data_IF_535492888667
#
_entry.id   IF_535492888667
#
_cell.length_a   1.000
_cell.length_b   1.000
_cell.length_c   1.000
_cell.angle_alpha   90.00
_cell.angle_beta   90.00
_cell.angle_gamma   90.00
#
_symmetry.space_group_name_H-M   'P 1'
#
loop_
_entity.id
_entity.type
_entity.pdbx_description
1 polymer ?
#
# COMPACT_ATOMS: atom_id res chain seq x y z
N UNK A 1 69.97 -38.86 -17.81
CA UNK A 1 68.67 -38.25 -19.29
C UNK A 1 67.74 -38.50 -17.62
N UNK A 2 67.62 -37.58 -16.87
CA UNK A 2 66.00 -37.61 -15.88
C UNK A 2 65.32 -36.44 -16.39
N UNK A 3 63.83 -37.35 -16.60
CA UNK A 3 62.67 -36.58 -17.45
C UNK A 3 61.75 -35.83 -15.99
N UNK A 4 61.92 -34.82 -15.87
CA UNK A 4 60.57 -34.20 -15.32
C UNK A 4 59.63 -34.55 -15.43
N UNK A 5 58.57 -35.31 -14.07
CA UNK A 5 57.32 -34.73 -14.58
C UNK A 5 56.74 -33.82 -14.11
N UNK A 6 55.82 -33.05 -14.67
CA UNK A 6 55.41 -31.32 -14.35
C UNK A 6 53.65 -32.25 -13.88
N UNK A 7 53.69 -32.26 -13.01
CA UNK A 7 52.03 -32.69 -12.40
C UNK A 7 51.22 -31.30 -12.58
N UNK A 8 50.53 -31.36 -13.70
CA UNK A 8 49.34 -29.99 -14.14
C UNK A 8 48.32 -30.37 -12.89
N UNK A 9 48.36 -29.95 -11.42
CA UNK A 9 47.04 -29.19 -10.66
C UNK A 9 46.28 -28.43 -11.60
N UNK A 10 45.12 -29.00 -11.97
CA UNK A 10 44.03 -28.09 -12.67
C UNK A 10 43.43 -27.59 -11.25
N UNK A 11 43.44 -26.56 -10.84
CA UNK A 11 42.70 -25.85 -9.58
C UNK A 11 41.17 -25.62 -10.40
N UNK A 12 40.02 -26.54 -10.48
CA UNK A 12 38.84 -26.10 -10.55
C UNK A 12 38.18 -25.16 -10.03
N UNK A 13 38.27 -23.85 -10.18
CA UNK A 13 37.96 -22.76 -9.20
C UNK A 13 36.27 -23.11 -9.86
N UNK A 14 35.67 -23.43 -9.15
CA UNK A 14 33.87 -23.44 -9.81
C UNK A 14 33.44 -22.08 -8.94
N UNK A 15 33.71 -21.18 -9.36
CA UNK A 15 32.88 -19.71 -9.64
C UNK A 15 31.01 -20.18 -9.57
N UNK A 16 30.50 -20.63 -8.30
CA UNK A 16 29.20 -21.03 -7.46
C UNK A 16 28.63 -19.17 -7.97
N UNK A 17 28.30 -18.52 -8.88
CA UNK A 17 27.38 -17.19 -9.26
C UNK A 17 26.17 -17.91 -8.34
N UNK A 18 25.85 -17.13 -7.39
CA UNK A 18 24.59 -17.54 -6.58
C UNK A 18 23.66 -16.29 -7.03
N UNK A 19 23.43 -16.78 -8.01
CA UNK A 19 21.97 -16.05 -8.74
C UNK A 19 21.10 -15.80 -7.93
N UNK A 20 21.13 -14.18 -7.46
CA UNK A 20 20.21 -13.66 -6.28
C UNK A 20 19.06 -13.41 -7.02
N UNK A 21 18.56 -13.83 -6.74
CA UNK A 21 16.71 -14.15 -7.62
C UNK A 21 16.18 -12.55 -7.18
N UNK A 22 16.37 -11.12 -8.23
CA UNK A 22 16.05 -9.71 -8.33
C UNK A 22 14.86 -10.16 -8.39
N UNK A 23 14.21 -10.16 -6.99
CA UNK A 23 12.42 -9.82 -6.78
C UNK A 23 12.11 -8.44 -7.52
N UNK A 24 11.85 -9.20 -8.66
CA UNK A 24 10.86 -7.88 -9.63
C UNK A 24 9.73 -7.55 -8.28
N UNK A 25 9.41 -6.00 -7.70
CA UNK A 25 8.61 -5.72 -7.38
C UNK A 25 7.33 -5.52 -8.43
N UNK A 26 6.27 -6.61 -8.64
CA UNK A 26 4.97 -6.52 -9.61
C UNK A 26 4.42 -5.14 -9.18
N UNK A 27 4.82 -3.99 -10.39
CA UNK A 27 4.00 -2.93 -10.42
C UNK A 27 2.85 -3.18 -10.25
N UNK A 28 1.77 -2.96 -9.34
CA UNK A 28 0.46 -2.64 -9.44
C UNK A 28 -0.04 -2.02 -10.57
N UNK A 29 -0.59 -2.67 -11.54
CA UNK A 29 -1.26 -1.63 -12.91
C UNK A 29 -2.32 -1.91 -12.75
N UNK A 30 -2.85 -0.41 -12.40
CA UNK A 30 -4.55 0.30 -12.32
C UNK A 30 -5.15 0.17 -13.36
N UNK A 31 -6.29 -0.46 -13.47
CA UNK A 31 -7.34 -0.12 -14.94
C UNK A 31 -8.03 1.48 -14.74
N UNK A 32 -7.21 1.71 -16.24
CA UNK A 32 -8.03 2.94 -16.72
C UNK A 32 -9.56 2.81 -17.20
N UNK A 33 -9.88 1.43 -17.51
CA UNK A 33 -11.35 1.23 -17.50
C UNK A 33 -12.08 1.54 -16.47
N UNK A 34 -11.55 1.06 -15.34
CA UNK A 34 -12.59 0.86 -14.18
C UNK A 34 -12.46 2.42 -13.62
N UNK A 35 -11.20 2.94 -13.64
CA UNK A 35 -10.96 4.25 -13.73
C UNK A 35 -12.55 5.44 -14.08
N UNK A 36 -12.54 4.60 -15.64
CA UNK A 36 -13.29 5.78 -16.61
C UNK A 36 -14.94 5.43 -16.18
N UNK A 37 -15.25 3.93 -15.85
CA UNK A 37 -16.50 3.53 -15.29
C UNK A 37 -16.95 4.14 -14.09
N UNK A 38 -16.20 4.31 -12.97
CA UNK A 38 -16.17 5.11 -11.71
C UNK A 38 -16.52 6.33 -12.42
N UNK A 39 -15.71 7.04 -12.76
CA UNK A 39 -16.27 8.58 -13.11
C UNK A 39 -17.30 9.03 -14.54
N UNK A 40 -18.02 7.98 -14.72
CA UNK A 40 -19.60 7.69 -15.38
C UNK A 40 -20.50 7.68 -14.70
N UNK A 41 -20.33 6.33 -13.30
CA UNK A 41 -21.37 6.84 -12.59
C UNK A 41 -20.98 7.68 -11.19
N UNK A 42 -20.11 8.31 -11.04
CA UNK A 42 -19.83 9.08 -9.85
C UNK A 42 -18.95 10.52 -10.54
N UNK A 43 -20.07 11.72 -10.99
CA UNK A 43 -19.50 13.15 -11.31
C UNK A 43 -18.48 13.44 -10.46
N UNK A 44 -17.53 14.24 -11.24
CA UNK A 44 -16.29 14.99 -10.17
C UNK A 44 -16.88 16.36 -9.11
N UNK A 45 -16.75 16.27 -8.06
CA UNK A 45 -17.37 16.85 -7.02
C UNK A 45 -17.40 18.01 -7.14
N UNK A 46 -15.69 19.08 -7.84
CA UNK A 46 -15.57 20.12 -8.39
C UNK A 46 -17.06 21.08 -9.13
N UNK A 47 -16.96 20.27 -10.25
CA UNK A 47 -17.06 20.35 -11.73
C UNK A 47 -18.14 19.58 -12.70
N UNK A 48 -18.83 18.79 -11.96
CA UNK A 48 -19.57 17.87 -12.81
C UNK A 48 -19.56 16.74 -13.42
N UNK A 49 -17.93 16.89 -13.89
CA UNK A 49 -17.37 16.00 -14.81
C UNK A 49 -16.98 14.67 -14.96
N UNK A 50 -17.83 13.89 -15.81
CA UNK A 50 -17.84 12.15 -15.52
C UNK A 50 -16.58 12.05 -16.97
N UNK A 51 -15.48 13.20 -17.29
CA UNK A 51 -14.52 12.20 -17.86
C UNK A 51 -13.17 13.49 -17.71
N UNK A 52 -11.67 12.72 -18.03
CA UNK A 52 -10.50 13.69 -17.39
C UNK A 52 -10.86 13.87 -16.03
N UNK A 53 -9.93 14.85 -15.73
CA UNK A 53 -9.32 15.06 -14.42
C UNK A 53 -10.35 16.27 -13.96
N UNK A 54 -10.33 15.70 -12.39
CA UNK A 54 -10.98 16.15 -10.86
C UNK A 54 -10.33 17.45 -10.71
N UNK A 55 -10.32 18.64 -10.30
CA UNK A 55 -9.77 19.41 -9.89
C UNK A 55 -9.62 18.88 -7.98
N UNK A 56 -8.55 19.56 -7.67
CA UNK A 56 -8.53 19.07 -6.21
C UNK A 56 -9.01 17.99 -5.67
N UNK A 57 -9.06 16.79 -7.11
CA UNK A 57 -9.61 15.50 -6.05
C UNK A 57 -8.98 14.27 -6.91
N UNK A 58 -8.66 13.06 -6.49
CA UNK A 58 -8.35 12.18 -7.37
C UNK A 58 -9.24 10.69 -7.08
N UNK A 59 -9.24 9.98 -8.05
CA UNK A 59 -9.54 8.48 -7.96
C UNK A 59 -8.58 7.92 -6.67
N UNK A 60 -9.56 7.18 -5.36
CA UNK A 60 -8.43 6.31 -4.47
C UNK A 60 -9.37 5.34 -4.36
N UNK A 61 -9.15 4.36 -4.37
CA UNK A 61 -9.40 2.80 -3.52
C UNK A 61 -9.62 3.16 -2.14
N UNK A 62 -10.93 2.97 -1.77
CA UNK A 62 -11.63 2.54 -0.31
C UNK A 62 -10.78 1.48 0.31
N UNK A 63 -10.50 0.41 -0.07
CA UNK A 63 -9.53 -0.78 0.28
C UNK A 63 -7.96 -0.87 -0.36
N UNK A 64 -7.23 -0.12 0.05
CA UNK A 64 -5.50 -0.43 -0.97
C UNK A 64 -5.74 -1.63 -1.72
N UNK A 65 -5.08 -1.59 -3.16
CA UNK A 65 -4.87 -2.62 -3.88
C UNK A 65 -3.81 -3.30 -3.07
N UNK A 66 -2.68 -3.10 -2.92
CA UNK A 66 -1.39 -3.45 -1.51
C UNK A 66 -2.10 -4.41 -0.79
N UNK A 67 -3.43 -4.13 -0.24
CA UNK A 67 -4.61 -5.09 0.86
C UNK A 67 -5.27 -5.89 0.25
N UNK A 68 -4.87 -6.19 -0.63
CA UNK A 68 -6.25 -7.13 -1.75
C UNK A 68 -7.52 -6.36 -1.83
N UNK A 69 -7.38 -5.06 -2.45
CA UNK A 69 -8.92 -4.16 -2.75
C UNK A 69 -8.87 -4.80 -4.39
N UNK A 70 -10.33 -4.77 -4.72
CA UNK A 70 -10.23 -4.90 -6.20
C UNK A 70 -9.99 -3.54 -6.66
N UNK A 71 -9.54 -3.97 -8.28
CA UNK A 71 -9.64 -2.67 -8.56
C UNK A 71 -10.49 -2.09 -9.91
N UNK A 72 -11.73 -2.07 -8.89
CA UNK A 72 -12.71 -2.01 -9.93
C UNK A 72 -13.48 -0.50 -8.87
N UNK A 73 -14.63 -0.35 -9.56
CA UNK A 73 -15.59 1.16 -9.56
C UNK A 73 -16.28 0.96 -7.98
N UNK A 74 -16.58 -0.01 -7.81
CA UNK A 74 -17.33 -0.65 -6.21
C UNK A 74 -16.77 -0.61 -5.01
N UNK A 75 -15.22 -0.25 -5.50
CA UNK A 75 -13.86 0.47 -4.63
C UNK A 75 -13.22 1.52 -4.45
N UNK A 76 -13.59 2.15 -5.46
CA UNK A 76 -13.12 3.91 -5.73
C UNK A 76 -13.89 4.77 -5.23
N UNK A 77 -13.46 6.04 -4.87
CA UNK A 77 -14.20 6.99 -4.39
C UNK A 77 -13.57 8.18 -4.92
N UNK A 78 -14.30 9.63 -4.75
CA UNK A 78 -13.67 10.49 -4.92
C UNK A 78 -13.00 10.81 -3.50
N UNK A 79 -11.43 11.07 -3.78
CA UNK A 79 -10.74 11.88 -2.32
C UNK A 79 -10.45 13.20 -2.74
N UNK A 80 -10.20 13.96 -1.75
CA UNK A 80 -9.13 14.96 -1.93
C UNK A 80 -8.14 15.14 -1.91
N UNK A 81 -6.94 15.79 -2.42
CA UNK A 81 -5.30 14.87 -2.68
C UNK A 81 -5.04 15.36 -1.26
N UNK A 82 -5.33 16.44 -0.54
CA UNK A 82 -4.89 16.34 0.85
C UNK A 82 -5.38 14.74 1.73
N UNK A 83 -6.59 14.42 1.65
CA UNK A 83 -6.95 13.32 2.56
C UNK A 83 -6.54 11.82 1.98
N UNK A 84 -6.13 12.29 0.91
CA UNK A 84 -5.41 10.91 -0.26
C UNK A 84 -4.04 11.14 0.07
N UNK A 85 -3.03 11.74 0.78
CA UNK A 85 -1.74 11.89 1.52
C UNK A 85 -1.81 11.56 2.95
N UNK A 86 -2.86 12.28 3.35
CA UNK A 86 -3.37 11.73 4.79
C UNK A 86 -3.50 9.76 4.96
N UNK A 87 -4.71 9.46 3.99
CA UNK A 87 -4.13 8.16 3.98
C UNK A 87 -3.33 7.04 3.37
N UNK A 88 -2.64 7.31 2.62
CA UNK A 88 -1.15 6.89 2.19
C UNK A 88 -0.31 6.49 3.00
N UNK A 89 -0.41 7.34 4.41
CA UNK A 89 0.52 7.37 5.38
C UNK A 89 0.21 6.19 6.21
N UNK A 90 -0.95 5.59 6.38
CA UNK A 90 -1.43 4.44 7.52
C UNK A 90 -2.17 3.22 6.18
N UNK A 91 -2.73 3.49 5.05
CA UNK A 91 -3.68 2.29 4.70
C UNK A 91 -2.52 1.46 4.23
N UNK A 92 -1.63 1.30 4.43
CA UNK A 92 -0.64 -0.17 4.19
C UNK A 92 -0.60 -0.92 5.46
N UNK A 93 -0.59 0.40 6.40
CA UNK A 93 -0.25 -0.70 8.08
C UNK A 93 -0.93 -1.91 8.27
N UNK A 94 -2.07 -1.54 8.20
CA UNK A 94 -2.96 -2.59 8.28
C UNK A 94 -3.09 -4.05 7.03
N UNK A 95 -2.58 -3.84 6.54
CA UNK A 95 -2.21 -5.03 5.37
C UNK A 95 -1.07 -5.59 5.43
N UNK A 96 0.08 -5.25 6.13
CA UNK A 96 1.12 -5.96 5.72
C UNK A 96 1.16 -7.12 7.35
N UNK A 97 0.12 -6.47 8.05
CA UNK A 97 -0.12 -7.80 9.06
C UNK A 97 -1.83 -8.89 9.09
N UNK A 98 -1.15 -9.61 8.54
CA UNK A 98 -2.19 -10.50 8.59
C UNK A 98 -2.98 -10.77 9.61
N UNK A 99 -3.91 -10.14 9.93
CA UNK A 99 -4.64 -10.27 11.58
C UNK A 99 -4.52 -11.42 11.93
N UNK A 100 -3.56 -11.75 12.66
CA UNK A 100 -3.60 -12.59 13.85
C UNK A 100 -3.52 -11.60 15.15
N UNK A 101 -4.61 -10.27 14.95
CA UNK A 101 -4.61 -9.68 15.93
C UNK A 101 -5.61 -10.63 16.86
N UNK A 102 -4.90 -11.15 17.60
CA UNK A 102 -5.34 -11.60 18.82
C UNK A 102 -5.97 -10.40 19.54
N UNK A 103 -7.25 -10.11 19.34
CA UNK A 103 -7.94 -8.87 20.18
C UNK A 103 -7.62 -8.78 21.58
N UNK A 104 -6.49 -9.70 21.79
CA UNK A 104 -5.93 -8.79 23.17
C UNK A 104 -4.94 -7.27 23.16
N UNK A 105 -6.01 -6.59 23.99
CA UNK A 105 -5.39 -5.05 24.68
C UNK A 105 -4.45 -4.15 23.95
N UNK A 106 -5.40 -3.20 22.85
CA UNK A 106 -4.87 -1.99 22.85
C UNK A 106 -6.01 -1.61 23.22
N UNK A 107 -5.67 -1.43 24.71
CA UNK A 107 -6.49 -0.10 25.56
C UNK A 107 -5.67 1.35 24.99
N UNK A 108 -5.86 1.70 24.04
CA UNK A 108 -5.84 2.95 23.12
C UNK A 108 -6.67 3.77 23.14
N UNK A 109 -6.70 4.86 23.61
CA UNK A 109 -7.84 5.85 23.20
C UNK A 109 -7.72 6.18 21.81
N UNK A 110 -8.71 6.06 20.87
CA UNK A 110 -8.41 6.44 19.31
C UNK A 110 -9.54 7.64 19.25
N UNK A 111 -8.77 8.62 18.31
CA UNK A 111 -9.36 10.00 17.94
C UNK A 111 -10.20 10.05 17.05
N UNK A 112 -10.57 10.88 16.28
CA UNK A 112 -11.30 11.20 15.02
C UNK A 112 -10.94 12.15 14.46
N UNK A 113 -9.72 12.45 13.92
CA UNK A 113 -9.67 13.99 13.45
C UNK A 113 -10.56 14.73 12.47
N UNK A 114 -10.09 16.11 12.18
CA UNK A 114 -11.61 17.02 11.64
C UNK A 114 -11.27 16.71 10.63
N UNK A 115 -10.61 16.44 9.73
CA UNK A 115 -11.39 15.05 8.27
C UNK A 115 -11.40 13.95 8.56
N UNK A 116 -11.84 12.96 9.32
CA UNK A 116 -12.30 12.04 9.62
C UNK A 116 -11.78 10.90 9.68
N UNK A 117 -10.34 11.25 9.50
CA UNK A 117 -9.00 10.30 10.07
C UNK A 117 -9.03 9.65 11.51
N UNK A 118 -8.97 8.09 11.37
CA UNK A 118 -8.65 7.88 12.49
C UNK A 118 -7.11 7.64 13.36
N UNK A 119 -7.03 8.26 14.51
CA UNK A 119 -5.47 8.09 14.98
C UNK A 119 -5.34 7.86 16.63
N UNK A 120 -4.40 7.29 16.73
CA UNK A 120 -4.34 7.52 17.94
C UNK A 120 -2.77 7.99 18.13
N UNK A 121 -2.43 8.27 20.08
CA UNK A 121 -1.09 8.77 20.32
C UNK A 121 0.13 7.54 20.41
N UNK A 122 1.32 7.55 20.30
CA UNK A 122 2.09 6.95 20.42
C UNK A 122 3.20 7.14 21.90
N UNK A 123 3.76 6.47 21.98
CA UNK A 123 4.53 6.87 23.74
C UNK A 123 5.51 7.67 23.53
N UNK A 124 5.45 8.35 22.40
CA UNK A 124 6.23 9.77 22.42
C UNK A 124 5.58 10.98 21.96
N UNK A 125 3.82 11.24 22.12
CA UNK A 125 2.88 11.79 22.23
C UNK A 125 2.74 11.99 20.71
N UNK A 126 3.41 10.88 19.53
CA UNK A 126 3.07 11.39 18.11
C UNK A 126 2.25 10.94 18.00
N UNK A 127 0.99 11.66 17.35
CA UNK A 127 0.00 11.00 16.61
C UNK A 127 0.40 9.89 15.25
N UNK A 128 -0.45 8.99 15.57
CA UNK A 128 -0.29 7.69 14.23
C UNK A 128 -1.56 7.66 13.93
N UNK A 129 -1.65 7.50 12.69
CA UNK A 129 -3.21 6.80 11.93
C UNK A 129 -3.10 5.84 11.80
N UNK A 130 -4.45 5.21 12.01
CA UNK A 130 -4.76 3.82 12.16
C UNK A 130 -6.21 3.74 11.35
N UNK A 131 -6.61 2.76 10.99
CA UNK A 131 -7.86 1.86 9.86
C UNK A 131 -8.72 2.75 11.20
N UNK A 132 -10.05 3.75 10.25
CA UNK A 132 -10.98 4.17 10.60
C UNK A 132 -11.78 3.06 11.57
N UNK A 133 -12.12 1.93 11.00
CA UNK A 133 -12.71 1.03 11.78
C UNK A 133 -12.53 0.88 13.34
N UNK A 134 -11.39 1.05 13.69
CA UNK A 134 -11.01 1.70 14.96
C UNK A 134 -11.30 3.02 15.78
N UNK A 135 -12.03 3.61 15.28
CA UNK A 135 -12.92 5.26 15.54
C UNK A 135 -14.38 4.70 15.59
N UNK A 136 -15.02 3.93 14.58
CA UNK A 136 -16.52 3.58 13.98
C UNK A 136 -17.19 2.98 15.58
N UNK A 137 -16.25 2.41 16.39
CA UNK A 137 -16.94 1.42 17.18
C UNK A 137 -17.36 2.57 18.61
N UNK A 138 -17.60 3.46 18.51
CA UNK A 138 -17.56 4.41 19.96
C UNK A 138 -18.78 5.01 19.71
N UNK A 139 -19.69 4.86 18.86
CA UNK A 139 -21.46 5.50 18.86
C UNK A 139 -21.95 4.44 19.78
#
# INVERSE_FOLDING_TARGET
>A
MALAKTSITHLLIISLLAAIPLSAQARIVRSQAAKNHFKAAHPCPTNGNRHGSCPGYVIDHIKALACGGADAPRNMQWQSIAAGKEKDGWERIGCKTKPTIKLAAISGDYYTGAKGGCYTYNKNAKKRYVDPSFCRDKS
#
